data_IF_711332133960
#
_entry.id   IF_711332133960
#
_cell.length_a   1.000
_cell.length_b   1.000
_cell.length_c   1.000
_cell.angle_alpha   90.00
_cell.angle_beta   90.00
_cell.angle_gamma   90.00
#
_symmetry.space_group_name_H-M   'P 1'
#
loop_
_entity.id
_entity.type
_entity.pdbx_description
1 polymer ?
#
# COMPACT_ATOMS: atom_id res chain seq x y z
N UNK A 1 -56.77 -4.51 28.29
CA UNK A 1 -55.58 -5.06 29.54
C UNK A 1 -54.49 -6.19 27.51
N UNK A 2 -55.14 -6.32 27.24
CA UNK A 2 -54.23 -5.08 25.83
C UNK A 2 -52.62 -5.64 25.44
N UNK A 3 -52.46 -6.36 24.73
CA UNK A 3 -51.86 -6.53 23.22
C UNK A 3 -50.13 -6.18 22.93
N UNK A 4 -50.21 -4.57 23.83
CA UNK A 4 -49.27 -3.65 23.42
C UNK A 4 -48.04 -4.77 24.03
N UNK A 5 -47.88 -5.17 25.28
CA UNK A 5 -46.58 -5.58 25.99
C UNK A 5 -45.90 -6.73 24.87
N UNK A 6 -47.38 -7.54 23.89
CA UNK A 6 -46.67 -8.65 23.37
C UNK A 6 -45.88 -7.93 22.03
N UNK A 7 -46.45 -6.83 21.50
CA UNK A 7 -45.55 -6.17 20.17
C UNK A 7 -44.25 -5.86 20.42
N UNK A 8 -44.17 -5.09 21.83
CA UNK A 8 -42.83 -4.57 22.22
C UNK A 8 -42.08 -5.57 22.48
N UNK A 9 -42.00 -6.79 22.48
CA UNK A 9 -41.22 -7.99 23.18
C UNK A 9 -40.72 -8.14 21.84
N UNK A 10 -41.50 -8.59 20.86
CA UNK A 10 -41.10 -8.72 19.36
C UNK A 10 -39.88 -7.65 18.90
N UNK A 11 -40.56 -6.26 19.09
CA UNK A 11 -39.59 -5.65 18.33
C UNK A 11 -37.99 -5.11 19.06
N UNK A 12 -38.09 -5.65 20.21
CA UNK A 12 -36.93 -5.47 21.12
C UNK A 12 -35.94 -6.99 20.73
N UNK A 13 -36.42 -7.97 20.66
CA UNK A 13 -35.97 -9.35 19.34
C UNK A 13 -35.53 -9.14 18.66
N UNK A 14 -36.44 -8.52 17.39
CA UNK A 14 -35.85 -8.45 16.29
C UNK A 14 -34.67 -7.28 16.08
N UNK A 15 -34.60 -6.49 16.91
CA UNK A 15 -33.64 -5.47 16.82
C UNK A 15 -31.85 -5.64 17.02
N UNK A 16 -32.00 -6.40 18.31
CA UNK A 16 -31.10 -7.35 18.95
C UNK A 16 -30.27 -8.25 17.90
N UNK A 17 -31.16 -9.28 17.01
CA UNK A 17 -30.36 -9.82 15.81
C UNK A 17 -29.64 -9.38 15.22
N UNK A 18 -30.19 -7.93 14.32
CA UNK A 18 -29.47 -7.29 13.71
C UNK A 18 -28.35 -6.70 13.90
N UNK A 19 -27.91 -6.22 15.24
CA UNK A 19 -26.58 -5.41 15.06
C UNK A 19 -25.24 -6.59 15.57
N UNK A 20 -24.98 -7.95 15.46
CA UNK A 20 -24.27 -8.92 15.37
C UNK A 20 -24.13 -9.25 14.40
N UNK A 21 -24.29 -9.28 13.39
CA UNK A 21 -24.13 -9.34 12.28
C UNK A 21 -22.93 -9.03 11.50
N UNK A 22 -21.46 -9.56 11.78
CA UNK A 22 -20.46 -9.26 11.42
C UNK A 22 -20.24 -10.17 10.61
N UNK A 23 -20.20 -9.84 8.85
CA UNK A 23 -19.90 -10.53 7.85
C UNK A 23 -18.10 -10.85 8.00
N UNK A 24 -18.06 -11.85 8.48
CA UNK A 24 -16.18 -11.85 8.13
C UNK A 24 -16.30 -13.04 6.87
N UNK A 25 -16.08 -12.39 5.73
CA UNK A 25 -15.75 -13.09 4.25
C UNK A 25 -14.32 -13.12 4.34
N UNK A 26 -14.57 -14.78 4.67
CA UNK A 26 -13.39 -15.63 4.34
C UNK A 26 -13.18 -15.50 2.51
N UNK A 27 -12.83 -14.94 1.98
CA UNK A 27 -12.31 -15.26 0.51
C UNK A 27 -10.93 -14.24 0.17
N UNK A 28 -10.18 -14.83 0.40
CA UNK A 28 -9.04 -14.41 -0.21
C UNK A 28 -8.52 -15.68 -0.94
N UNK A 29 -9.12 -14.97 -2.50
CA UNK A 29 -9.24 -15.98 -3.17
C UNK A 29 -7.16 -16.43 -3.81
N UNK A 30 -7.48 -17.54 -3.98
CA UNK A 30 -6.30 -18.87 -4.02
C UNK A 30 -5.79 -18.41 -4.99
N UNK A 31 -4.67 -17.28 -5.34
CA UNK A 31 -3.64 -17.32 -6.37
C UNK A 31 -3.32 -18.69 -7.34
N UNK A 32 -3.67 -19.17 -8.17
CA UNK A 32 -3.03 -20.44 -8.71
C UNK A 32 -1.56 -20.30 -9.05
N UNK A 33 -0.80 -20.88 -8.26
CA UNK A 33 0.43 -21.59 -8.84
C UNK A 33 0.80 -21.63 -9.85
N UNK A 34 1.03 -20.79 -11.16
CA UNK A 34 0.58 -21.54 -12.56
C UNK A 34 1.84 -22.22 -13.20
N UNK A 35 1.35 -23.73 -13.06
CA UNK A 35 2.00 -24.76 -13.45
C UNK A 35 2.92 -24.29 -14.92
N UNK A 36 4.84 -24.55 -14.72
CA UNK A 36 5.29 -24.47 -15.98
C UNK A 36 5.23 -25.53 -16.95
N UNK A 37 5.26 -24.88 -18.33
CA UNK A 37 4.69 -25.52 -19.60
C UNK A 37 5.74 -24.76 -20.32
N UNK A 38 6.48 -26.27 -20.60
CA UNK A 38 8.02 -26.34 -21.38
C UNK A 38 7.71 -25.57 -22.76
N UNK A 39 8.93 -24.99 -23.43
CA UNK A 39 8.69 -24.47 -24.62
C UNK A 39 10.27 -24.20 -25.08
N UNK A 40 10.77 -24.56 -26.07
CA UNK A 40 12.13 -24.47 -26.85
C UNK A 40 12.96 -23.61 -26.86
N UNK A 41 13.91 -24.16 -26.69
CA UNK A 41 15.29 -23.19 -26.22
C UNK A 41 15.78 -22.64 -27.37
N UNK A 42 15.14 -21.18 -27.86
CA UNK A 42 15.92 -20.23 -28.56
C UNK A 42 17.07 -19.21 -27.59
N UNK A 43 18.01 -19.49 -28.32
CA UNK A 43 19.20 -18.64 -27.25
C UNK A 43 19.48 -17.30 -27.54
N UNK A 44 18.36 -16.54 -27.08
CA UNK A 44 18.71 -14.79 -26.86
C UNK A 44 19.76 -14.88 -25.94
N UNK A 45 20.51 -14.29 -26.09
CA UNK A 45 21.12 -13.73 -24.88
C UNK A 45 20.55 -13.01 -23.51
N UNK A 46 20.44 -13.60 -22.78
CA UNK A 46 19.48 -13.08 -22.14
C UNK A 46 20.38 -11.93 -20.82
N UNK A 47 19.31 -10.96 -21.33
CA UNK A 47 19.55 -9.87 -19.74
C UNK A 47 18.83 -11.05 -19.00
N UNK A 48 19.39 -10.67 -17.67
CA UNK A 48 18.88 -11.19 -16.87
C UNK A 48 17.80 -10.74 -16.07
N UNK A 49 16.50 -11.32 -16.40
CA UNK A 49 15.37 -11.29 -15.78
C UNK A 49 15.75 -11.58 -14.05
N UNK A 50 15.76 -10.67 -13.46
CA UNK A 50 15.58 -11.23 -12.01
C UNK A 50 14.24 -11.77 -11.57
N UNK A 51 14.39 -12.70 -11.47
CA UNK A 51 12.94 -13.22 -10.81
C UNK A 51 12.77 -13.10 -9.29
N UNK A 52 13.72 -12.14 -9.11
CA UNK A 52 13.28 -11.63 -7.79
C UNK A 52 11.69 -10.90 -7.61
N UNK A 53 10.97 -11.43 -7.16
CA UNK A 53 10.07 -10.57 -6.35
C UNK A 53 10.58 -9.41 -6.06
N UNK A 54 10.32 -8.36 -6.00
CA UNK A 54 10.50 -7.22 -5.18
C UNK A 54 9.95 -7.43 -3.72
N UNK A 55 11.18 -8.10 -2.91
CA UNK A 55 10.85 -7.99 -1.61
C UNK A 55 10.45 -7.15 -1.33
N UNK A 56 8.79 -6.96 -0.98
CA UNK A 56 8.05 -6.12 -0.56
C UNK A 56 8.42 -5.76 0.77
N UNK A 57 9.77 -5.17 1.12
CA UNK A 57 9.91 -4.56 2.04
C UNK A 57 11.11 -3.45 1.86
N UNK A 58 10.43 -2.08 2.49
CA UNK A 58 11.96 -1.30 2.17
C UNK A 58 13.08 -2.23 2.44
N UNK A 59 14.28 -1.73 2.02
CA UNK A 59 15.54 -2.34 2.62
C UNK A 59 15.52 -1.85 3.86
N UNK A 60 16.22 -2.99 4.88
CA UNK A 60 16.33 -1.78 6.12
C UNK A 60 17.23 -0.82 6.20
N UNK A 61 17.29 0.20 6.07
CA UNK A 61 17.72 1.09 5.90
C UNK A 61 17.87 2.17 7.27
N UNK A 62 18.93 1.96 7.82
CA UNK A 62 19.13 2.82 9.02
C UNK A 62 18.97 4.23 8.94
N UNK A 63 18.06 4.47 10.04
CA UNK A 63 17.43 6.22 9.78
C UNK A 63 18.22 7.48 9.63
N UNK A 64 19.27 7.16 10.00
CA UNK A 64 21.01 7.64 9.44
C UNK A 64 21.00 8.20 8.05
N UNK A 65 20.78 7.19 7.15
CA UNK A 65 20.83 6.77 5.83
C UNK A 65 19.44 7.65 5.09
N UNK A 66 18.37 6.84 5.86
CA UNK A 66 17.25 7.69 5.49
C UNK A 66 16.97 9.47 5.48
N UNK A 67 17.65 9.78 6.64
CA UNK A 67 17.95 11.35 6.76
C UNK A 67 19.03 12.07 5.64
N UNK A 68 20.12 11.37 5.43
CA UNK A 68 20.80 11.63 4.10
C UNK A 68 20.07 11.64 2.92
N UNK A 69 19.25 10.58 2.87
CA UNK A 69 18.49 10.95 1.49
C UNK A 69 17.55 11.41 0.94
N UNK A 70 16.86 12.25 2.04
CA UNK A 70 15.91 13.10 2.75
C UNK A 70 16.31 14.55 2.47
N UNK A 71 17.36 14.75 3.36
CA UNK A 71 18.31 15.66 2.52
C UNK A 71 19.33 16.45 1.51
N UNK A 72 18.92 14.96 0.63
CA UNK A 72 19.65 15.32 -0.88
C UNK A 72 18.07 15.72 -1.24
N UNK A 73 17.97 17.03 -1.85
CA UNK A 73 16.96 17.59 -3.10
C UNK A 73 16.81 16.98 -4.29
N UNK A 74 17.49 16.79 -4.77
CA UNK A 74 17.81 16.11 -6.25
C UNK A 74 17.65 14.68 -5.97
N UNK A 75 17.80 13.62 -5.06
CA UNK A 75 17.02 12.68 -4.69
C UNK A 75 15.65 12.63 -4.17
N UNK A 76 14.55 13.44 -3.69
CA UNK A 76 13.60 13.70 -3.12
C UNK A 76 12.89 14.39 -4.40
N UNK A 77 13.86 15.17 -5.57
CA UNK A 77 12.93 15.58 -6.64
C UNK A 77 12.90 14.47 -7.78
N UNK A 78 13.43 13.54 -7.48
CA UNK A 78 13.07 12.31 -8.39
C UNK A 78 12.33 10.98 -8.05
N UNK A 79 12.64 11.16 -6.71
CA UNK A 79 11.37 10.14 -6.03
C UNK A 79 9.96 10.62 -6.33
N UNK A 80 9.81 12.12 -6.07
CA UNK A 80 8.63 12.61 -6.17
C UNK A 80 8.21 12.50 -7.54
N UNK A 81 8.64 12.85 -8.26
CA UNK A 81 8.84 12.23 -9.92
C UNK A 81 8.77 10.89 -10.52
N UNK A 82 9.15 10.04 -9.69
CA UNK A 82 8.63 8.49 -9.70
C UNK A 82 6.99 8.72 -9.41
N UNK A 83 6.77 8.84 -8.05
CA UNK A 83 5.53 8.49 -7.49
C UNK A 83 4.07 9.27 -8.27
N UNK A 84 4.75 10.19 -8.90
CA UNK A 84 3.53 10.91 -10.14
C UNK A 84 3.77 10.22 -11.37
N UNK A 85 4.94 9.65 -11.53
CA UNK A 85 5.14 9.16 -12.95
C UNK A 85 5.51 9.80 -13.94
N UNK A 86 5.93 10.98 -13.54
CA UNK A 86 6.63 12.15 -14.31
C UNK A 86 7.89 11.57 -14.63
N UNK A 87 8.88 10.53 -14.46
CA UNK A 87 10.17 9.74 -14.47
C UNK A 87 10.67 8.86 -14.14
N UNK A 88 11.94 8.40 -13.84
CA UNK A 88 11.94 6.86 -13.91
C UNK A 88 11.84 6.75 -12.14
N UNK A 89 11.86 5.27 -12.43
CA UNK A 89 11.63 4.99 -10.93
C UNK A 89 13.09 4.05 -10.24
N UNK A 90 13.43 4.36 -9.36
CA UNK A 90 14.36 3.30 -8.73
C UNK A 90 14.23 2.21 -8.01
N UNK A 91 15.16 1.36 -7.28
CA UNK A 91 14.19 0.19 -6.41
C UNK A 91 13.62 1.26 -5.46
N UNK A 92 14.27 2.24 -4.73
CA UNK A 92 13.86 2.74 -3.80
C UNK A 92 11.97 3.16 -4.27
N UNK A 93 12.06 4.19 -5.12
CA UNK A 93 10.87 4.94 -5.65
C UNK A 93 10.19 3.86 -6.37
N UNK A 94 10.12 3.19 -6.24
CA UNK A 94 8.87 2.26 -6.88
C UNK A 94 8.52 1.42 -5.66
N UNK A 95 9.27 1.26 -4.84
CA UNK A 95 8.65 0.80 -3.26
C UNK A 95 7.82 1.58 -2.44
N UNK A 96 8.50 3.09 -2.65
CA UNK A 96 7.58 3.93 -2.19
C UNK A 96 6.04 4.16 -2.86
N UNK A 97 6.24 3.97 -4.13
CA UNK A 97 4.91 4.16 -5.32
C UNK A 97 4.00 3.27 -4.67
N UNK A 98 4.92 1.80 -4.65
CA UNK A 98 3.44 0.55 -4.34
C UNK A 98 3.01 1.06 -2.74
N UNK A 99 3.78 1.20 -1.45
CA UNK A 99 3.16 1.67 -0.91
C UNK A 99 2.76 2.80 -0.03
N UNK A 100 3.15 3.42 -0.27
CA UNK A 100 2.23 5.10 -0.03
C UNK A 100 1.58 5.42 0.14
N UNK A 101 0.21 4.60 -0.91
CA UNK A 101 -0.74 4.80 -1.26
C UNK A 101 -1.60 3.42 -0.20
N UNK A 102 -0.98 2.55 0.02
CA UNK A 102 -1.28 1.64 1.49
C UNK A 102 -1.29 2.02 2.67
N UNK A 103 0.04 2.65 3.02
CA UNK A 103 0.40 3.51 4.30
C UNK A 103 -0.56 3.91 4.60
N UNK A 104 -0.88 5.10 3.42
CA UNK A 104 -1.68 6.38 3.57
C UNK A 104 -3.21 6.19 3.98
N UNK A 105 -3.76 4.61 3.26
CA UNK A 105 -4.63 4.34 4.10
C UNK A 105 -5.22 3.77 4.86
N UNK A 106 -3.55 3.69 5.68
CA UNK A 106 -3.65 2.39 6.90
C UNK A 106 -4.09 0.54 6.52
N UNK A 107 -3.66 0.74 5.37
CA UNK A 107 -4.37 -0.73 4.96
C UNK A 107 -3.21 -1.94 4.12
N UNK A 108 -1.93 -1.27 4.67
CA UNK A 108 -0.80 -1.84 4.50
C UNK A 108 -0.22 -3.26 5.34
N UNK A 109 -0.98 -4.40 4.62
CA UNK A 109 -0.59 -5.57 5.71
C UNK A 109 0.77 -6.70 5.17
N UNK A 110 1.32 -6.14 3.85
CA UNK A 110 2.67 -6.58 3.83
C UNK A 110 3.54 -5.77 4.13
N UNK A 111 3.58 -4.14 4.86
CA UNK A 111 4.29 -3.55 5.44
C UNK A 111 5.05 -4.13 6.96
N UNK A 112 6.37 -4.26 7.29
CA UNK A 112 6.83 -4.23 8.51
C UNK A 112 6.50 -3.27 9.28
N UNK A 113 7.00 -3.07 10.44
CA UNK A 113 7.04 -1.93 11.17
C UNK A 113 7.88 -0.82 11.12
N UNK A 114 9.08 -1.43 10.38
CA UNK A 114 10.26 0.12 10.05
C UNK A 114 9.93 0.22 8.94
N UNK A 115 8.97 0.05 8.13
CA UNK A 115 8.82 0.32 6.46
C UNK A 115 7.35 1.74 6.84
N UNK A 116 6.23 1.38 7.76
CA UNK A 116 5.77 1.97 7.94
C UNK A 116 6.20 3.16 9.06
N UNK A 117 7.19 3.16 9.77
CA UNK A 117 7.65 4.43 10.30
C UNK A 117 8.99 5.28 8.96
N UNK A 118 9.47 4.29 8.45
CA UNK A 118 10.50 4.89 7.72
C UNK A 118 9.42 5.67 5.98
N UNK A 119 8.16 5.38 6.09
CA UNK A 119 7.64 6.39 4.59
C UNK A 119 6.92 6.91 5.40
N UNK A 120 5.97 7.04 6.88
CA UNK A 120 5.43 8.11 7.73
C UNK A 120 6.41 9.52 7.53
N UNK A 121 8.04 9.04 7.78
CA UNK A 121 8.75 9.71 8.05
C UNK A 121 9.46 11.08 6.86
N UNK A 122 9.31 9.74 5.74
CA UNK A 122 9.28 10.44 4.36
C UNK A 122 8.01 11.06 3.93
N UNK A 123 7.27 11.27 4.22
CA UNK A 123 5.92 12.03 3.88
C UNK A 123 5.97 12.72 4.74
N UNK A 124 6.44 13.03 5.99
CA UNK A 124 5.91 14.06 6.80
C UNK A 124 6.84 15.01 6.27
N UNK A 125 8.52 14.35 5.99
CA UNK A 125 9.39 15.98 4.96
C UNK A 125 8.98 16.09 4.16
N UNK A 126 8.61 14.94 3.01
CA UNK A 126 7.70 15.79 2.22
C UNK A 126 6.58 16.97 2.02
N UNK A 127 5.65 16.41 3.26
CA UNK A 127 4.79 17.40 3.67
C UNK A 127 5.29 18.76 4.17
N UNK A 128 6.34 18.78 4.57
CA UNK A 128 6.99 20.43 5.18
C UNK A 128 8.08 20.88 4.16
N UNK A 129 8.54 20.15 3.22
CA UNK A 129 9.63 20.97 2.27
C UNK A 129 9.15 21.07 0.84
N UNK A 130 8.03 19.95 0.27
CA UNK A 130 7.39 19.98 -0.76
C UNK A 130 5.84 20.14 -0.85
N UNK A 131 5.34 20.98 0.08
CA UNK A 131 3.52 21.15 -0.06
C UNK A 131 2.84 20.64 -1.44
N UNK A 132 2.87 21.46 -2.81
CA UNK A 132 2.76 21.87 -3.93
C UNK A 132 2.50 20.11 -4.60
N UNK A 133 3.78 19.26 -4.42
CA UNK A 133 4.02 18.20 -4.70
C UNK A 133 3.24 17.04 -4.23
N UNK A 134 3.04 16.86 -2.77
CA UNK A 134 2.12 16.71 -1.46
C UNK A 134 0.85 16.19 -1.92
N UNK A 135 0.58 17.54 -2.21
CA UNK A 135 -0.83 17.44 -2.74
C UNK A 135 -1.33 17.15 -3.76
N UNK A 136 -0.26 17.15 -5.26
CA UNK A 136 -0.28 16.20 -6.63
C UNK A 136 -0.21 14.66 -5.69
N UNK A 137 0.32 14.08 -5.08
CA UNK A 137 1.27 12.60 -4.62
C UNK A 137 -0.68 12.50 -4.20
N UNK A 138 -0.67 13.40 -3.22
CA UNK A 138 -2.39 12.37 -2.26
C UNK A 138 -3.26 12.86 -3.05
N UNK A 139 -3.52 13.56 -4.42
CA UNK A 139 -4.70 13.49 -5.48
C UNK A 139 -4.54 12.06 -6.15
N UNK A 140 -3.18 12.19 -6.59
CA UNK A 140 -3.31 10.87 -7.63
C UNK A 140 -3.14 9.63 -7.19
N UNK A 141 -2.87 9.54 -5.64
CA UNK A 141 -3.64 8.15 -4.96
C UNK A 141 -4.93 7.82 -4.38
N UNK A 142 -5.75 9.78 -3.72
CA UNK A 142 -6.54 9.17 -4.09
C UNK A 142 -8.00 8.86 -4.68
N UNK A 143 -7.09 9.11 -6.11
CA UNK A 143 -8.27 8.66 -7.57
C UNK A 143 -7.75 7.86 -8.37
N UNK A 144 -6.83 7.13 -7.68
CA UNK A 144 -6.70 5.46 -8.33
C UNK A 144 -5.94 5.67 -9.14
N UNK A 145 -4.75 6.28 -9.88
CA UNK A 145 -4.44 5.83 -11.56
C UNK A 145 -2.87 5.50 -11.36
#
# INVERSE_FOLDING_TARGET
MSSFAMRIIWFFGLYVCATLARPQDLNVENVPKSLAAAAPTVIVKRATLDNGQPDLSLPNVNDNVLDKALNNKKFVDSQLKCAMGEGPCDNIGRKIKAYAPLVLRNMCNKCTQSDIRQIQRVMSHIQRNYPKDYAKILNKYQNGV
#
